data_IF_257947708697
#
_entry.id   IF_257947708697
#
_cell.length_a   1.000
_cell.length_b   1.000
_cell.length_c   1.000
_cell.angle_alpha   90.00
_cell.angle_beta   90.00
_cell.angle_gamma   90.00
#
_symmetry.space_group_name_H-M   'P 1'
#
loop_
_entity.id
_entity.type
_entity.pdbx_description
1 polymer ?
#
# COMPACT_ATOMS: atom_id res chain seq x y z
N UNK A 1 3.02 -0.81 30.55
CA UNK A 1 3.57 1.10 30.51
C UNK A 1 3.66 1.40 29.06
N UNK A 2 2.45 1.30 28.55
CA UNK A 2 1.77 2.24 27.02
C UNK A 2 1.15 3.35 27.69
N UNK A 3 1.54 4.36 27.22
CA UNK A 3 0.84 5.46 27.22
C UNK A 3 1.87 6.80 26.73
N UNK A 4 1.54 8.12 26.81
CA UNK A 4 2.00 9.38 25.85
C UNK A 4 3.08 9.35 27.21
N UNK A 5 4.39 9.94 26.51
CA UNK A 5 5.31 10.54 26.96
C UNK A 5 5.07 12.00 27.38
N UNK A 6 4.40 12.81 26.53
CA UNK A 6 4.30 14.56 26.69
C UNK A 6 3.01 14.57 26.37
N UNK A 7 2.17 15.52 27.05
CA UNK A 7 1.13 15.68 25.66
C UNK A 7 0.77 17.33 25.90
N UNK A 8 0.32 17.98 24.51
CA UNK A 8 0.80 18.81 24.50
C UNK A 8 -0.83 19.78 23.98
N UNK A 9 -1.19 21.02 24.70
CA UNK A 9 -2.62 21.38 24.01
C UNK A 9 -2.02 22.97 24.24
N UNK A 10 -2.44 23.69 22.97
CA UNK A 10 -2.92 25.06 22.57
C UNK A 10 -3.98 25.42 21.99
N UNK A 11 -4.53 26.67 22.20
CA UNK A 11 -5.17 27.52 21.45
C UNK A 11 -4.74 28.56 20.60
N UNK A 12 -3.91 28.77 20.87
CA UNK A 12 -2.62 29.73 20.01
C UNK A 12 -2.59 29.01 18.42
N UNK A 13 -2.96 29.93 17.34
CA UNK A 13 -2.93 29.75 15.75
C UNK A 13 -1.36 29.27 15.52
N UNK A 14 -0.49 30.19 15.69
CA UNK A 14 0.54 29.79 15.20
C UNK A 14 1.02 28.71 15.93
N UNK A 15 0.91 28.47 17.19
CA UNK A 15 1.58 26.88 18.35
C UNK A 15 0.40 25.77 17.33
N UNK A 16 -0.50 25.66 17.14
CA UNK A 16 -1.13 25.13 16.19
C UNK A 16 -0.32 24.75 14.89
N UNK A 17 -0.48 25.54 13.83
CA UNK A 17 0.17 25.14 12.73
C UNK A 17 1.58 24.89 13.28
N UNK A 18 2.51 24.85 14.19
CA UNK A 18 3.76 24.22 14.40
C UNK A 18 3.20 23.07 14.79
N UNK A 19 2.43 22.25 16.09
CA UNK A 19 2.29 21.39 15.91
C UNK A 19 1.97 20.39 14.60
N UNK A 20 1.10 21.08 14.04
CA UNK A 20 0.84 20.17 13.00
C UNK A 20 1.77 20.34 11.76
N UNK A 21 2.90 20.86 11.71
CA UNK A 21 3.63 20.84 10.93
C UNK A 21 4.66 19.44 11.09
N UNK A 22 4.29 18.76 12.39
CA UNK A 22 5.55 17.39 12.56
C UNK A 22 4.66 16.55 11.71
N UNK A 23 3.25 16.78 11.49
CA UNK A 23 2.46 15.54 11.21
C UNK A 23 2.44 15.50 9.64
N UNK A 24 2.44 16.70 8.94
CA UNK A 24 2.58 17.11 7.78
C UNK A 24 4.09 16.87 6.98
N UNK A 25 5.20 17.15 8.03
CA UNK A 25 6.25 16.97 7.27
C UNK A 25 6.94 15.60 7.45
N UNK A 26 5.85 14.13 7.90
CA UNK A 26 6.18 12.93 8.30
C UNK A 26 6.93 12.27 7.28
N UNK A 27 6.31 12.19 6.16
CA UNK A 27 7.01 11.88 5.12
C UNK A 27 8.02 12.13 4.40
N UNK A 28 8.52 13.87 4.24
CA UNK A 28 10.16 14.16 4.37
C UNK A 28 11.10 13.92 5.15
N UNK A 29 10.21 13.48 6.02
CA UNK A 29 11.47 13.19 7.69
C UNK A 29 11.59 11.77 7.21
N UNK A 30 10.77 10.93 6.78
CA UNK A 30 11.41 9.32 6.15
C UNK A 30 12.55 9.02 5.32
N UNK A 31 11.86 10.36 4.28
CA UNK A 31 13.09 10.00 3.18
C UNK A 31 14.57 10.65 3.60
N UNK A 32 14.59 11.37 4.87
CA UNK A 32 15.56 11.70 5.33
C UNK A 32 16.37 10.53 6.10
N UNK A 33 15.87 9.76 6.73
CA UNK A 33 16.00 8.60 7.38
C UNK A 33 16.54 7.00 7.05
N UNK A 34 15.41 6.64 5.85
CA UNK A 34 16.15 6.06 5.02
C UNK A 34 16.05 6.57 3.09
N UNK A 35 17.00 5.90 2.03
CA UNK A 35 16.92 5.58 1.10
C UNK A 35 15.70 5.46 0.22
N UNK A 36 15.17 4.32 0.47
CA UNK A 36 13.81 3.44 0.30
C UNK A 36 12.91 3.78 1.51
N UNK A 37 11.33 3.78 1.49
CA UNK A 37 10.56 3.23 2.22
C UNK A 37 9.19 2.84 1.14
N UNK A 38 8.43 1.83 1.57
CA UNK A 38 7.43 1.28 1.02
C UNK A 38 6.33 1.36 2.25
N UNK A 39 5.35 2.24 1.48
CA UNK A 39 4.24 2.83 2.81
C UNK A 39 2.92 1.58 1.89
N UNK A 40 2.39 1.48 2.77
CA UNK A 40 1.13 0.65 3.17
C UNK A 40 0.02 1.87 3.54
N UNK A 41 -0.89 1.13 2.73
CA UNK A 41 -2.62 2.18 3.48
C UNK A 41 -3.55 1.26 3.54
N UNK A 42 -4.42 0.55 4.74
CA UNK A 42 -5.78 -0.15 4.44
C UNK A 42 -6.30 0.44 5.97
N UNK A 43 -7.22 0.27 6.00
CA UNK A 43 -8.28 0.70 6.84
C UNK A 43 -8.76 -0.71 7.54
N UNK A 44 -8.78 -0.63 9.22
CA UNK A 44 -9.41 -1.84 9.58
C UNK A 44 -10.22 -1.59 10.95
N UNK A 45 -10.90 -2.24 11.43
CA UNK A 45 -11.91 -1.87 12.57
C UNK A 45 -10.90 -1.26 13.87
N UNK A 46 -11.39 -0.25 14.18
CA UNK A 46 -10.64 -0.03 15.59
C UNK A 46 -10.10 -0.76 16.64
N UNK A 47 -11.48 -1.58 17.15
CA UNK A 47 -10.90 -2.37 17.91
C UNK A 47 -9.65 -3.10 17.37
N UNK A 48 -9.06 -3.24 16.31
CA UNK A 48 -8.32 -4.03 16.30
C UNK A 48 -6.82 -3.29 15.86
N UNK A 49 -7.18 -2.09 16.38
CA UNK A 49 -5.80 -1.52 15.57
C UNK A 49 -4.59 -1.74 16.94
N UNK A 50 -4.46 -1.71 18.01
CA UNK A 50 -3.53 -2.78 18.66
C UNK A 50 -2.69 -3.68 18.51
N UNK A 51 -3.80 -4.66 17.79
CA UNK A 51 -3.56 -5.87 17.70
C UNK A 51 -2.66 -5.95 16.16
N UNK A 52 -3.11 -4.91 15.44
CA UNK A 52 -2.55 -4.68 13.71
C UNK A 52 -1.28 -4.09 14.07
N UNK A 53 -1.10 -2.83 14.85
CA UNK A 53 0.25 -2.46 15.03
C UNK A 53 1.27 -3.02 15.76
N UNK A 54 0.88 -4.22 16.79
CA UNK A 54 1.92 -4.88 17.31
C UNK A 54 2.16 -6.29 16.00
N UNK A 55 1.28 -6.51 15.42
CA UNK A 55 1.72 -7.40 14.18
C UNK A 55 2.67 -6.60 13.44
N UNK A 56 2.79 -5.55 13.03
CA UNK A 56 2.90 -4.43 12.06
C UNK A 56 4.42 -4.68 12.93
N UNK A 57 4.89 -4.04 14.10
CA UNK A 57 5.92 -4.11 14.94
C UNK A 57 7.11 -5.55 14.72
N UNK A 58 5.96 -6.26 15.47
CA UNK A 58 6.86 -7.74 14.94
C UNK A 58 7.48 -8.18 13.86
N UNK A 59 6.86 -8.27 12.50
CA UNK A 59 7.04 -8.14 11.45
C UNK A 59 7.87 -7.46 11.03
N UNK A 60 8.18 -6.54 11.18
CA UNK A 60 9.20 -5.72 10.75
C UNK A 60 10.67 -5.69 11.87
N UNK A 61 10.03 -5.70 13.19
CA UNK A 61 11.32 -6.51 13.80
C UNK A 61 12.06 -8.24 13.54
N UNK A 62 11.54 -9.03 12.81
CA UNK A 62 11.69 -10.42 12.73
C UNK A 62 12.44 -9.89 11.27
N UNK A 63 12.20 -9.06 10.74
CA UNK A 63 12.99 -9.30 9.30
C UNK A 63 13.81 -8.40 9.40
N UNK A 64 14.01 -7.05 10.18
CA UNK A 64 15.21 -6.52 10.99
C UNK A 64 15.41 -5.34 10.11
N UNK A 65 13.91 -5.15 9.48
CA UNK A 65 13.82 -3.34 9.17
C UNK A 65 13.16 -2.70 10.01
N UNK A 66 13.22 -1.37 10.03
CA UNK A 66 12.79 0.20 10.78
C UNK A 66 11.13 0.00 9.88
N UNK A 67 10.36 0.55 10.55
CA UNK A 67 8.89 0.63 10.44
C UNK A 67 8.49 2.00 11.10
N UNK A 68 8.21 3.07 10.62
CA UNK A 68 7.35 4.10 10.84
C UNK A 68 5.79 3.90 10.79
N UNK A 69 5.12 4.24 11.86
CA UNK A 69 3.68 4.13 11.69
C UNK A 69 3.40 5.56 11.93
N UNK A 70 2.46 5.97 10.70
CA UNK A 70 1.44 7.05 10.51
C UNK A 70 0.13 6.66 10.72
N UNK A 71 -0.67 7.10 10.96
CA UNK A 71 -2.25 6.68 10.99
C UNK A 71 -3.31 7.58 11.17
N UNK A 72 -4.95 7.52 10.58
CA UNK A 72 -5.57 7.99 10.93
C UNK A 72 -6.47 7.27 11.92
N UNK A 73 -5.88 7.74 13.16
CA UNK A 73 -6.66 6.50 14.35
C UNK A 73 -8.13 6.60 14.47
N UNK A 74 -8.78 7.75 14.48
CA UNK A 74 -10.04 7.94 14.14
C UNK A 74 -10.95 6.97 13.33
N UNK A 75 -10.37 6.85 12.09
CA UNK A 75 -10.88 6.50 11.07
C UNK A 75 -10.53 4.36 10.77
N UNK A 76 -9.51 4.38 11.24
CA UNK A 76 -8.39 3.13 11.48
C UNK A 76 -8.09 3.20 10.06
N UNK A 77 -7.61 4.36 9.51
CA UNK A 77 -6.80 4.00 8.60
C UNK A 77 -5.15 3.61 8.90
N UNK A 78 -4.55 2.62 8.93
CA UNK A 78 -3.41 2.86 8.57
C UNK A 78 -1.73 2.82 7.98
N UNK A 79 -0.74 3.86 8.22
CA UNK A 79 0.30 4.28 6.79
C UNK A 79 1.35 3.19 7.94
N UNK A 80 1.57 1.70 7.81
CA UNK A 80 2.95 1.08 8.00
C UNK A 80 4.39 1.87 6.99
N UNK A 81 5.09 2.25 7.24
CA UNK A 81 5.81 2.86 6.52
C UNK A 81 7.66 1.59 6.68
N UNK A 82 7.88 0.85 5.95
CA UNK A 82 8.73 0.06 6.19
C UNK A 82 10.14 0.73 5.23
N UNK A 83 11.03 0.64 6.17
CA UNK A 83 12.55 1.31 5.71
C UNK A 83 13.86 0.72 4.84
N UNK A 84 14.13 0.34 4.20
CA UNK A 84 14.56 -0.05 3.67
C UNK A 84 15.78 0.23 2.62
N UNK A 85 17.04 -0.15 2.34
CA UNK A 85 17.82 0.42 0.84
C UNK A 85 17.82 -0.70 -0.08
N UNK A 86 16.82 -0.82 -0.93
CA UNK A 86 16.47 -1.74 -2.35
C UNK A 86 17.98 -2.42 -3.15
N UNK A 87 19.24 -1.30 -2.39
CA UNK A 87 20.69 -1.61 -3.05
C UNK A 87 21.07 -2.80 -2.38
N UNK A 88 20.81 -3.11 -1.15
CA UNK A 88 20.95 -4.65 -0.04
C UNK A 88 20.13 -5.68 -0.57
N UNK A 89 20.87 -6.29 -1.11
CA UNK A 89 20.44 -7.55 -1.67
C UNK A 89 19.20 -8.37 -0.43
N UNK A 90 18.05 -8.53 -0.75
CA UNK A 90 17.26 -9.14 -0.33
C UNK A 90 16.49 -8.31 0.26
N UNK A 91 16.51 -6.94 0.86
CA UNK A 91 15.68 -6.16 1.38
C UNK A 91 14.21 -5.96 0.58
N UNK A 92 14.45 -5.50 -0.37
CA UNK A 92 12.96 -5.64 -1.33
C UNK A 92 12.01 -7.04 -1.07
N UNK A 93 13.05 -7.79 -1.04
CA UNK A 93 12.03 -9.01 -1.01
C UNK A 93 11.54 -9.17 0.32
N UNK A 94 12.25 -9.03 1.54
CA UNK A 94 11.52 -8.83 2.52
C UNK A 94 10.19 -8.11 2.94
N UNK A 95 10.92 -6.62 2.70
CA UNK A 95 9.56 -5.53 2.60
C UNK A 95 8.06 -5.96 1.72
N UNK A 96 8.53 -6.73 0.48
CA UNK A 96 7.19 -7.32 -0.19
C UNK A 96 6.44 -8.52 0.39
N UNK A 97 7.84 -9.47 1.29
CA UNK A 97 6.77 -10.56 2.17
C UNK A 97 6.16 -10.00 3.16
N UNK A 98 6.55 -8.55 4.33
CA UNK A 98 5.90 -8.66 5.27
C UNK A 98 4.53 -7.49 4.87
N UNK A 99 4.73 -7.24 3.91
CA UNK A 99 3.59 -6.36 2.78
C UNK A 99 2.36 -6.77 2.38
N UNK A 100 2.32 -8.44 2.18
CA UNK A 100 1.66 -9.43 1.50
C UNK A 100 1.44 -10.01 2.80
N UNK A 101 1.78 -10.31 4.30
CA UNK A 101 1.30 -10.98 5.00
C UNK A 101 0.12 -9.44 6.23
N UNK A 102 0.86 -8.06 5.77
CA UNK A 102 0.46 -7.59 6.35
C UNK A 102 -0.99 -7.23 5.58
N UNK A 103 -1.20 -7.39 4.45
CA UNK A 103 -1.88 -7.26 3.55
C UNK A 103 -3.31 -8.94 4.01
N UNK A 104 -3.13 -9.62 4.40
CA UNK A 104 -3.44 -11.17 4.40
C UNK A 104 -4.02 -10.46 6.13
N UNK A 105 -3.04 -10.19 6.96
CA UNK A 105 -3.92 -9.09 8.41
C UNK A 105 -5.11 -8.65 8.33
N UNK A 106 -5.10 -7.67 7.40
CA UNK A 106 -5.80 -6.84 7.31
C UNK A 106 -7.19 -7.05 6.82
N UNK A 107 -7.17 -8.34 5.99
CA UNK A 107 -8.49 -9.36 5.24
C UNK A 107 -8.71 -10.21 6.44
N UNK A 108 -7.90 -10.56 7.14
CA UNK A 108 -8.37 -11.45 8.60
C UNK A 108 -9.39 -11.13 9.64
N UNK A 109 -9.81 -9.84 9.81
CA UNK A 109 -9.56 -8.43 10.35
C UNK A 109 -10.82 -7.79 10.36
N UNK A 110 -11.31 -8.21 8.89
CA UNK A 110 -12.34 -7.62 8.08
C UNK A 110 -12.33 -5.68 7.57
N UNK A 111 -11.07 -5.73 7.69
CA UNK A 111 -10.43 -4.41 7.04
C UNK A 111 -10.48 -4.41 5.37
N UNK A 112 -10.07 -3.27 4.60
CA UNK A 112 -9.87 -3.30 3.62
C UNK A 112 -8.39 -2.63 2.86
N UNK A 113 -8.06 -3.47 1.44
CA UNK A 113 -6.67 -3.07 0.98
C UNK A 113 -6.13 -1.77 0.85
N UNK A 114 -7.22 -0.46 0.78
CA UNK A 114 -6.83 0.85 0.71
C UNK A 114 -7.84 1.31 1.06
N UNK A 115 -7.40 2.32 2.41
CA UNK A 115 -7.87 3.64 2.95
C UNK A 115 -8.32 4.85 2.16
N UNK A 116 -6.78 5.16 1.17
CA UNK A 116 -7.01 6.10 0.48
C UNK A 116 -6.29 6.53 -0.88
N UNK A 117 -5.05 5.33 -1.20
CA UNK A 117 -4.51 5.32 -1.69
C UNK A 117 -4.95 4.42 -3.09
N UNK A 118 -5.47 3.66 -2.85
CA UNK A 118 -6.35 2.79 -4.16
C UNK A 118 -5.44 1.52 -4.17
N UNK A 119 -5.45 0.69 -4.85
CA UNK A 119 -5.20 -0.89 -5.46
C UNK A 119 -3.61 -0.35 -6.23
N UNK A 120 -3.67 0.11 -7.23
CA UNK A 120 -2.40 0.20 -8.23
C UNK A 120 -2.21 -0.83 -8.89
N UNK A 121 -0.61 -0.90 -8.84
CA UNK A 121 -0.03 -2.38 -9.54
C UNK A 121 0.19 -2.91 -8.12
N UNK A 122 0.28 -2.07 -6.74
CA UNK A 122 1.50 -2.87 -5.72
C UNK A 122 0.31 -3.91 -5.22
N UNK A 123 -1.02 -3.52 -5.01
CA UNK A 123 -2.33 -4.56 -4.50
C UNK A 123 -2.75 -4.91 -5.40
N UNK A 124 -2.59 -4.99 -6.89
CA UNK A 124 -3.63 -5.43 -7.62
C UNK A 124 -3.34 -7.51 -7.25
N UNK A 125 -2.15 -7.64 -6.98
CA UNK A 125 -2.30 -9.14 -6.47
C UNK A 125 -2.78 -9.23 -5.59
N UNK A 126 -3.80 -8.85 -4.65
CA UNK A 126 -4.20 -8.77 -2.92
C UNK A 126 -6.09 -8.79 -3.72
N UNK A 127 -6.27 -8.54 -4.95
CA UNK A 127 -7.96 -7.87 -5.24
C UNK A 127 -8.62 -9.38 -5.29
N UNK A 128 -8.00 -10.52 -6.22
CA UNK A 128 -8.60 -11.90 -5.78
C UNK A 128 -8.64 -12.90 -4.60
N UNK A 129 -7.69 -11.99 -3.33
CA UNK A 129 -8.10 -12.61 -2.05
C UNK A 129 -9.05 -11.83 -1.11
N UNK A 130 -9.65 -10.72 -2.08
CA UNK A 130 -10.41 -9.32 -1.18
C UNK A 130 -11.52 -9.41 -2.01
N UNK A 131 -12.03 -9.67 -3.19
CA UNK A 131 -13.30 -9.51 -4.48
C UNK A 131 -13.51 -11.17 -4.20
N UNK A 132 -14.82 -11.20 -4.00
CA UNK A 132 -15.45 -12.71 -5.05
C UNK A 132 -15.07 -12.59 -6.35
N UNK A 133 -15.39 -13.71 -7.51
CA UNK A 133 -15.75 -13.56 -8.56
C UNK A 133 -16.18 -12.76 -9.31
N UNK A 134 -17.62 -12.53 -8.74
CA UNK A 134 -19.03 -11.58 -9.23
C UNK A 134 -18.47 -10.45 -9.02
N UNK A 135 -18.18 -10.02 -7.92
CA UNK A 135 -17.44 -8.57 -7.44
C UNK A 135 -16.53 -7.96 -8.50
N UNK A 136 -15.18 -9.27 -8.87
CA UNK A 136 -14.47 -8.90 -9.75
C UNK A 136 -14.98 -8.59 -10.80
N UNK A 137 -15.56 -9.87 -11.76
CA UNK A 137 -16.30 -9.31 -12.67
C UNK A 137 -17.05 -8.51 -13.52
N UNK A 138 -17.85 -7.79 -12.23
CA UNK A 138 -18.62 -6.55 -12.10
C UNK A 138 -17.91 -5.41 -12.45
N UNK A 139 -16.35 -5.37 -11.57
CA UNK A 139 -15.73 -4.35 -11.74
C UNK A 139 -15.34 -4.24 -12.97
N UNK A 140 -14.73 -5.12 -13.28
CA UNK A 140 -13.82 -5.41 -14.75
C UNK A 140 -14.79 -4.97 -15.83
N UNK A 141 -15.90 -5.48 -15.65
CA UNK A 141 -17.56 -5.18 -17.06
C UNK A 141 -17.26 -3.65 -16.92
N UNK A 142 -17.08 -3.07 -16.31
CA UNK A 142 -16.95 -1.18 -16.56
C UNK A 142 -15.75 -1.01 -17.16
N UNK A 143 -14.66 -1.55 -16.98
CA UNK A 143 -13.41 -1.68 -17.90
C UNK A 143 -13.51 -1.90 -19.43
N UNK A 144 -14.32 -3.26 -19.42
CA UNK A 144 -14.20 -3.48 -20.47
C UNK A 144 -15.13 -2.98 -21.23
N UNK A 145 -16.32 -2.24 -21.00
CA UNK A 145 -17.06 -0.76 -21.96
C UNK A 145 -16.48 0.17 -22.29
N UNK A 146 -15.30 0.50 -21.52
CA UNK A 146 -14.37 1.95 -21.96
C UNK A 146 -13.34 1.66 -22.21
N UNK A 147 -12.60 0.53 -22.23
CA UNK A 147 -11.13 0.61 -22.20
C UNK A 147 -11.00 -1.37 -23.44
N UNK A 148 -11.85 -1.37 -24.02
CA UNK A 148 -12.07 -3.13 -24.42
C UNK A 148 -11.00 -3.69 -25.06
N UNK A 149 -9.69 -2.83 -25.28
CA UNK A 149 -7.95 -3.23 -25.51
C UNK A 149 -7.26 -2.86 -24.23
N UNK A 150 -8.06 -2.88 -22.95
CA UNK A 150 -7.14 -2.58 -21.98
C UNK A 150 -5.64 -1.35 -22.45
N UNK A 151 -5.84 -0.82 -22.71
CA UNK A 151 -5.05 0.61 -23.26
C UNK A 151 -4.55 1.35 -22.39
N UNK A 152 -5.44 1.90 -21.66
CA UNK A 152 -5.14 2.50 -20.56
C UNK A 152 -5.04 1.91 -19.11
N UNK A 153 -3.39 2.20 -18.88
CA UNK A 153 -3.19 2.00 -17.25
C UNK A 153 -3.32 0.46 -17.69
N UNK A 154 -2.53 -0.60 -18.08
CA UNK A 154 -2.36 -2.12 -17.97
C UNK A 154 -2.13 -2.43 -16.45
N UNK A 155 -2.32 -3.51 -16.29
CA UNK A 155 -2.49 -4.59 -14.91
C UNK A 155 -2.50 -3.19 -13.70
N UNK A 156 -3.06 -2.35 -13.95
CA UNK A 156 -3.86 -1.57 -12.40
C UNK A 156 -5.03 -1.99 -11.78
N UNK A 157 -5.31 -2.37 -10.86
CA UNK A 157 -6.32 -2.67 -9.94
C UNK A 157 -6.55 -3.85 -10.30
N UNK A 158 -6.01 -4.47 -11.27
CA UNK A 158 -6.49 -6.28 -11.67
C UNK A 158 -5.65 -6.45 -12.30
N UNK A 159 -4.88 -7.46 -12.14
CA UNK A 159 -3.61 -8.44 -13.16
C UNK A 159 -4.13 -8.56 -14.21
N UNK A 160 -5.25 -9.11 -14.48
CA UNK A 160 -6.20 -9.48 -15.77
C UNK A 160 -6.29 -8.28 -16.67
N UNK A 161 -5.76 -7.04 -16.15
CA UNK A 161 -6.04 -5.93 -17.28
C UNK A 161 -4.62 -5.75 -18.20
N UNK A 162 -4.33 -6.77 -19.03
CA UNK A 162 -3.74 -7.04 -19.84
C UNK A 162 -3.47 -6.31 -21.01
N UNK A 163 -2.03 -5.39 -21.92
CA UNK A 163 -2.68 -4.93 -23.24
C UNK A 163 -3.04 -5.87 -24.20
N UNK A 164 -4.21 -5.91 -24.56
CA UNK A 164 -5.00 -6.31 -25.92
C UNK A 164 -4.13 -5.96 -27.41
N UNK A 165 -2.76 -6.26 -27.17
CA UNK A 165 -2.13 -5.71 -28.58
C UNK A 165 -3.23 -5.64 -29.82
N UNK A 166 -3.58 -5.42 -30.44
CA UNK A 166 -4.07 -5.33 -31.99
C UNK A 166 -2.63 -6.53 -32.26
N UNK A 167 -2.84 -7.55 -32.77
CA UNK A 167 -2.02 -8.55 -33.39
C UNK A 167 -2.35 -7.89 -34.89
N UNK A 168 -1.09 -7.37 -35.80
CA UNK A 168 -1.61 -6.60 -37.02
C UNK A 168 -1.26 -7.47 -37.93
N UNK A 169 -1.48 -8.73 -38.59
CA UNK A 169 -1.34 -9.35 -38.88
C UNK A 169 -0.81 -9.09 -40.37
N UNK A 170 -0.69 -7.68 -40.52
CA UNK A 170 -0.08 -7.48 -41.70
C UNK A 170 1.65 -6.95 -41.93
N UNK A 171 1.60 -6.81 -40.00
CA UNK A 171 3.11 -6.45 -39.89
C UNK A 171 3.78 -7.90 -39.64
N UNK A 172 4.33 -8.81 -40.58
CA UNK A 172 5.12 -9.58 -41.17
C UNK A 172 6.03 -9.83 -39.88
N UNK A 173 6.01 -11.21 -39.38
CA UNK A 173 7.09 -11.80 -38.30
C UNK A 173 8.17 -10.89 -38.69
N UNK A 174 8.64 -10.35 -36.91
CA UNK A 174 10.06 -9.67 -36.65
C UNK A 174 10.99 -10.11 -36.75
N UNK A 175 12.01 -10.45 -37.51
CA UNK A 175 12.74 -11.11 -37.89
C UNK A 175 13.78 -11.66 -36.76
N UNK A 176 14.08 -12.55 -36.62
CA UNK A 176 14.94 -13.28 -35.73
C UNK A 176 16.60 -13.37 -36.31
N UNK A 177 17.06 -12.34 -35.72
CA UNK A 177 18.40 -12.34 -36.12
C UNK A 177 19.25 -12.17 -34.84
N UNK A 178 20.30 -13.13 -34.88
CA UNK A 178 20.87 -13.36 -33.37
C UNK A 178 21.44 -12.51 -33.16
#
# INVERSE_FOLDING_TARGET
DAGSEDVQYSDDEQRRIELWKARKVAGGLMGQLSPDFLVQDAVIPKRALADVLNFVYEEADAAGLPVVNVFHAGDGNLHPNFLFDSRRSGELAKVETISKRFMGRVIEVDGTLSGEHGIGNDKANYTHIFFDDDAARIQMAVTEAFNPQHQMNPLKVFPERRYAGVIDESRGEPSKTK
#
